data_IF_006885318133
#
_entry.id   IF_006885318133
#
_cell.length_a   1.000
_cell.length_b   1.000
_cell.length_c   1.000
_cell.angle_alpha   90.00
_cell.angle_beta   90.00
_cell.angle_gamma   90.00
#
_symmetry.space_group_name_H-M   'P 1'
#
loop_
_entity.id
_entity.type
_entity.pdbx_description
1 polymer ?
#
# COMPACT_ATOMS: atom_id res chain seq x y z
N UNK A 1 -8.44 -49.16 -6.76
CA UNK A 1 -9.56 -48.06 -6.92
C UNK A 1 -9.75 -47.18 -6.64
N UNK A 2 -9.51 -46.11 -7.37
CA UNK A 2 -9.10 -44.39 -6.98
C UNK A 2 -10.88 -43.56 -7.01
N UNK A 3 -11.47 -43.63 -5.72
CA UNK A 3 -12.79 -42.78 -5.89
C UNK A 3 -12.01 -41.40 -6.07
N UNK A 4 -12.47 -41.42 -7.19
CA UNK A 4 -12.64 -39.93 -7.40
C UNK A 4 -13.55 -38.95 -6.35
N UNK A 5 -12.89 -38.17 -5.70
CA UNK A 5 -13.24 -36.93 -4.77
C UNK A 5 -13.91 -35.95 -5.14
N UNK A 6 -15.43 -35.95 -5.28
CA UNK A 6 -16.25 -35.47 -5.90
C UNK A 6 -16.99 -34.17 -4.96
N UNK A 7 -16.02 -33.12 -5.68
CA UNK A 7 -16.56 -31.71 -4.97
C UNK A 7 -17.66 -31.58 -5.42
N UNK A 8 -18.64 -30.34 -5.19
CA UNK A 8 -19.44 -30.29 -5.14
C UNK A 8 -19.65 -29.88 -6.74
N UNK A 9 -21.10 -29.80 -7.47
CA UNK A 9 -21.27 -30.07 -9.04
C UNK A 9 -21.11 -28.28 -8.87
N UNK A 10 -21.21 -27.64 -8.11
CA UNK A 10 -21.26 -26.26 -8.18
C UNK A 10 -20.46 -25.28 -8.37
N UNK A 11 -19.27 -25.88 -7.10
CA UNK A 11 -17.87 -25.48 -7.39
C UNK A 11 -16.62 -26.34 -8.53
N UNK A 12 -16.97 -27.37 -8.83
CA UNK A 12 -16.33 -28.07 -9.81
C UNK A 12 -16.93 -27.54 -11.47
N UNK A 13 -18.39 -26.79 -11.88
CA UNK A 13 -18.30 -26.38 -12.62
C UNK A 13 -17.79 -24.97 -12.89
N UNK A 14 -17.49 -24.39 -11.66
CA UNK A 14 -17.00 -23.17 -11.39
C UNK A 14 -16.01 -22.80 -12.04
N UNK A 15 -14.87 -23.93 -11.51
CA UNK A 15 -13.19 -24.13 -11.70
C UNK A 15 -12.91 -24.57 -13.15
N UNK A 16 -13.83 -25.43 -13.70
CA UNK A 16 -14.22 -26.06 -14.91
C UNK A 16 -14.39 -25.38 -15.88
N UNK A 17 -15.23 -23.90 -15.49
CA UNK A 17 -15.44 -23.09 -16.93
C UNK A 17 -14.43 -22.50 -16.76
N UNK A 18 -13.59 -22.80 -18.02
CA UNK A 18 -12.54 -21.93 -18.47
C UNK A 18 -12.40 -20.52 -18.05
N UNK A 19 -11.59 -20.21 -17.66
CA UNK A 19 -11.14 -19.00 -17.05
C UNK A 19 -11.48 -18.62 -17.96
N UNK A 20 -12.14 -17.25 -18.18
CA UNK A 20 -12.91 -16.59 -19.62
C UNK A 20 -12.26 -15.31 -19.90
N UNK A 21 -11.43 -14.91 -18.90
CA UNK A 21 -10.59 -13.50 -18.93
C UNK A 21 -9.70 -13.49 -17.48
N UNK A 22 -9.34 -14.45 -17.07
CA UNK A 22 -8.24 -14.70 -16.03
C UNK A 22 -8.54 -14.35 -15.05
N UNK A 23 -9.27 -14.65 -14.43
CA UNK A 23 -10.40 -14.40 -13.22
C UNK A 23 -10.81 -15.63 -12.95
N UNK A 24 -10.57 -15.80 -11.15
CA UNK A 24 -11.24 -17.22 -10.60
C UNK A 24 -12.42 -16.64 -9.76
N UNK A 25 -13.63 -16.48 -9.70
CA UNK A 25 -14.75 -16.10 -8.81
C UNK A 25 -15.25 -17.47 -8.22
N UNK A 26 -15.47 -17.35 -6.77
CA UNK A 26 -15.99 -18.31 -6.26
C UNK A 26 -17.26 -17.87 -5.30
N UNK A 27 -17.34 -16.13 -5.60
CA UNK A 27 -18.41 -15.75 -5.13
C UNK A 27 -20.07 -15.96 -4.33
N UNK A 28 -20.04 -16.08 -3.06
CA UNK A 28 -21.30 -16.30 -2.98
C UNK A 28 -21.37 -18.03 -2.22
N UNK A 29 -20.18 -18.58 -2.93
CA UNK A 29 -20.10 -19.99 -2.61
C UNK A 29 -19.30 -20.37 -1.46
N UNK A 30 -20.12 -21.21 -0.11
CA UNK A 30 -19.05 -21.48 0.92
C UNK A 30 -18.27 -22.55 0.89
N UNK A 31 -17.59 -21.94 1.13
CA UNK A 31 -16.23 -23.26 1.20
C UNK A 31 -16.08 -24.25 2.33
N UNK A 32 -16.04 -25.40 2.38
CA UNK A 32 -15.60 -26.60 3.55
C UNK A 32 -14.41 -26.27 3.54
N UNK A 33 -13.70 -26.61 4.51
CA UNK A 33 -12.12 -27.47 4.70
C UNK A 33 -11.44 -28.16 3.58
N UNK A 34 -12.38 -28.86 3.11
CA UNK A 34 -12.19 -29.58 2.23
C UNK A 34 -11.47 -29.28 0.69
N UNK A 35 -12.85 -27.98 0.50
CA UNK A 35 -13.27 -27.21 -0.69
C UNK A 35 -11.91 -26.53 -0.75
N UNK A 36 -11.05 -25.63 0.12
CA UNK A 36 -10.65 -25.20 0.32
C UNK A 36 -8.82 -25.25 -0.28
N UNK A 37 -8.81 -26.74 0.12
CA UNK A 37 -7.42 -27.89 0.07
C UNK A 37 -7.84 -27.92 -1.69
N UNK A 38 -9.13 -28.21 -2.43
CA UNK A 38 -8.99 -28.27 -3.87
C UNK A 38 -9.04 -27.00 -4.44
N UNK A 39 -9.59 -25.65 -3.98
CA UNK A 39 -9.22 -24.77 -4.24
C UNK A 39 -7.67 -24.25 -4.15
N UNK A 40 -6.95 -24.48 -3.30
CA UNK A 40 -5.68 -24.41 -3.32
C UNK A 40 -5.06 -25.37 -4.34
N UNK A 41 -5.19 -26.76 -4.14
CA UNK A 41 -4.74 -27.44 -5.27
C UNK A 41 -4.82 -27.09 -7.04
N UNK A 42 -5.84 -26.27 -7.06
CA UNK A 42 -6.48 -25.42 -7.94
C UNK A 42 -5.42 -24.78 -8.69
N UNK A 43 -5.49 -23.63 -7.64
CA UNK A 43 -4.82 -22.31 -7.67
C UNK A 43 -3.10 -22.79 -8.05
N UNK A 44 -2.76 -24.21 -7.76
CA UNK A 44 -1.04 -23.97 -8.04
C UNK A 44 -1.07 -24.31 -8.89
N UNK A 45 -2.26 -25.35 -9.86
CA UNK A 45 -1.49 -25.77 -11.11
C UNK A 45 -2.07 -25.02 -12.22
N UNK A 46 -3.26 -23.90 -12.35
CA UNK A 46 -3.34 -23.09 -13.15
C UNK A 46 -3.39 -21.50 -12.73
N UNK A 47 -2.64 -20.85 -11.24
CA UNK A 47 -2.40 -19.55 -11.29
C UNK A 47 -1.41 -18.84 -11.92
N UNK A 48 -0.52 -19.00 -13.18
CA UNK A 48 0.20 -18.81 -13.84
C UNK A 48 -0.55 -17.49 -14.86
N UNK A 49 -1.73 -18.00 -15.22
CA UNK A 49 -2.39 -17.02 -15.98
C UNK A 49 -3.28 -16.04 -15.01
N UNK A 50 -3.73 -16.61 -13.78
CA UNK A 50 -4.90 -15.73 -13.18
C UNK A 50 -4.41 -14.33 -12.65
N UNK A 51 -5.11 -13.33 -13.33
CA UNK A 51 -5.18 -11.72 -12.75
C UNK A 51 -5.94 -11.47 -12.02
N UNK A 52 -7.08 -12.20 -11.75
CA UNK A 52 -7.79 -11.63 -10.52
C UNK A 52 -8.63 -12.89 -9.42
N UNK A 53 -8.56 -13.02 -8.27
CA UNK A 53 -9.34 -13.94 -7.36
C UNK A 53 -10.26 -13.42 -6.89
N UNK A 54 -11.26 -13.61 -6.67
CA UNK A 54 -12.84 -13.56 -6.05
C UNK A 54 -13.32 -14.39 -5.54
N UNK A 55 -13.18 -14.74 -3.72
CA UNK A 55 -13.26 -15.47 -2.66
C UNK A 55 -14.57 -15.03 -2.21
N UNK A 56 -15.47 -13.35 -2.19
CA UNK A 56 -15.97 -12.89 -1.65
C UNK A 56 -17.19 -13.78 -1.18
N UNK A 57 -17.52 -13.59 0.29
CA UNK A 57 -19.45 -14.44 0.85
C UNK A 57 -18.86 -15.82 0.50
N UNK A 58 -17.56 -16.46 1.04
CA UNK A 58 -17.21 -17.68 0.85
C UNK A 58 -17.11 -18.78 2.09
N UNK A 59 -17.92 -17.65 3.02
CA UNK A 59 -17.68 -18.25 4.59
C UNK A 59 -16.52 -18.27 5.12
N UNK A 60 -15.29 -18.16 4.46
CA UNK A 60 -13.70 -18.12 4.86
C UNK A 60 -13.52 -17.45 5.98
N UNK A 61 -12.54 -18.37 6.95
CA UNK A 61 -12.35 -18.24 8.20
C UNK A 61 -10.39 -17.85 8.54
N UNK A 62 -9.81 -17.07 9.11
CA UNK A 62 -8.74 -17.11 9.59
C UNK A 62 -7.14 -18.37 8.91
N UNK A 63 -7.73 -19.60 9.28
CA UNK A 63 -7.52 -21.03 9.16
C UNK A 63 -7.31 -21.26 7.34
N UNK A 64 -8.08 -21.02 7.07
CA UNK A 64 -8.13 -21.30 5.20
C UNK A 64 -7.53 -20.79 4.63
N UNK A 65 -8.13 -19.07 4.63
CA UNK A 65 -7.06 -17.91 4.18
C UNK A 65 -5.85 -18.03 4.19
N UNK A 66 -5.24 -18.13 5.33
CA UNK A 66 -3.29 -18.73 5.34
C UNK A 66 -3.08 -19.97 4.48
N UNK A 67 -3.92 -21.19 4.53
CA UNK A 67 -3.90 -22.22 3.74
C UNK A 67 -3.54 -21.60 2.27
N UNK A 68 -4.20 -20.65 1.85
CA UNK A 68 -4.40 -20.35 0.55
C UNK A 68 -2.98 -19.14 0.02
N UNK A 69 -2.82 -18.35 1.17
CA UNK A 69 -1.99 -17.59 1.13
C UNK A 69 -0.71 -17.87 -0.03
N UNK A 70 0.31 -18.78 0.35
CA UNK A 70 1.01 -19.60 -0.16
C UNK A 70 1.09 -19.44 -1.76
N UNK A 71 0.26 -19.63 -2.38
CA UNK A 71 -1.07 -19.98 -3.37
C UNK A 71 -0.93 -18.88 -4.25
N UNK A 72 -1.76 -17.77 -3.66
CA UNK A 72 -2.58 -16.67 -3.99
C UNK A 72 -0.86 -15.89 -4.33
N UNK A 73 0.26 -15.61 -3.57
CA UNK A 73 1.27 -15.35 -2.97
C UNK A 73 2.08 -15.65 -4.24
N UNK A 74 2.30 -17.06 -4.91
CA UNK A 74 3.36 -17.10 -6.08
C UNK A 74 2.38 -16.91 -7.45
N UNK A 75 1.46 -16.30 -7.26
CA UNK A 75 0.89 -16.01 -8.46
C UNK A 75 1.55 -14.49 -9.30
N UNK A 76 2.08 -15.04 -10.32
CA UNK A 76 2.47 -13.96 -11.36
C UNK A 76 1.85 -12.55 -11.41
N UNK A 77 0.77 -12.97 -12.17
CA UNK A 77 -0.26 -11.84 -12.55
C UNK A 77 -1.42 -11.62 -11.86
N UNK A 78 -1.68 -11.71 -10.34
CA UNK A 78 -2.45 -12.15 -9.75
C UNK A 78 -2.60 -10.22 -9.42
N UNK A 79 -2.98 -9.25 -9.69
CA UNK A 79 -3.44 -7.74 -9.29
C UNK A 79 -4.67 -7.73 -8.05
N UNK A 80 -5.63 -8.43 -7.92
CA UNK A 80 -6.87 -8.53 -7.29
C UNK A 80 -7.57 -9.41 -6.67
N UNK A 81 -7.30 -9.42 -6.07
CA UNK A 81 -7.79 -10.24 -4.60
C UNK A 81 -8.72 -9.92 -3.40
N UNK A 82 -10.13 -9.70 -4.47
CA UNK A 82 -11.76 -9.94 -3.28
C UNK A 82 -11.74 -10.95 -2.01
N UNK A 83 -11.96 -10.68 -1.21
CA UNK A 83 -11.84 -11.69 0.52
C UNK A 83 -12.77 -10.63 1.32
N UNK A 84 -13.14 -9.59 0.74
CA UNK A 84 -14.80 -9.46 1.20
C UNK A 84 -15.64 -10.46 2.15
N UNK A 85 -16.68 -10.36 3.01
CA UNK A 85 -17.94 -10.80 3.44
C UNK A 85 -17.80 -12.26 4.03
N UNK A 86 -16.19 -12.34 4.42
CA UNK A 86 -15.72 -13.21 5.13
C UNK A 86 -15.86 -13.65 6.76
N UNK A 87 -15.53 -14.52 7.47
CA UNK A 87 -15.06 -14.38 8.91
C UNK A 87 -13.95 -14.29 9.55
N UNK A 88 -13.61 -13.64 8.40
CA UNK A 88 -11.69 -13.17 8.71
C UNK A 88 -11.73 -12.23 10.10
N UNK A 89 -10.47 -12.31 10.24
CA UNK A 89 -10.25 -11.51 11.92
C UNK A 89 -8.63 -10.69 11.62
N UNK A 90 -8.41 -9.34 12.16
CA UNK A 90 -7.09 -9.07 12.24
C UNK A 90 -5.87 -9.99 12.76
N UNK A 91 -5.77 -11.01 13.00
CA UNK A 91 -5.28 -12.26 13.16
C UNK A 91 -4.29 -12.67 11.65
N UNK A 92 -5.42 -13.12 10.42
CA UNK A 92 -5.29 -13.03 9.44
C UNK A 92 -4.49 -12.27 8.52
N UNK A 93 -5.03 -10.65 9.22
CA UNK A 93 -4.89 -9.67 8.32
C UNK A 93 -3.23 -9.17 8.95
N UNK A 94 -2.80 -10.00 9.85
CA UNK A 94 -1.39 -9.27 10.22
C UNK A 94 -0.52 -10.53 8.90
N UNK A 95 -0.88 -11.74 8.94
CA UNK A 95 -0.26 -12.15 8.29
C UNK A 95 0.04 -12.41 6.60
N UNK A 96 -1.34 -11.74 6.12
CA UNK A 96 -1.59 -11.17 4.55
C UNK A 96 -0.44 -9.92 4.77
N UNK A 97 -0.51 -9.08 5.70
CA UNK A 97 0.47 -8.18 5.52
C UNK A 97 1.81 -8.38 5.60
N UNK A 98 2.42 -9.19 6.17
CA UNK A 98 3.86 -9.63 6.20
C UNK A 98 4.16 -10.79 4.86
N UNK A 99 3.02 -11.49 4.46
CA UNK A 99 3.33 -11.91 3.18
C UNK A 99 3.72 -10.90 2.13
N UNK A 100 2.44 -10.04 2.18
CA UNK A 100 2.15 -8.80 0.83
C UNK A 100 4.16 -8.22 1.31
N UNK A 101 4.52 -7.63 2.39
CA UNK A 101 6.09 -6.80 2.75
C UNK A 101 7.05 -8.21 2.29
N UNK A 102 6.91 -9.20 1.90
CA UNK A 102 7.94 -10.21 1.17
C UNK A 102 7.99 -10.13 -0.63
N UNK A 103 9.07 -8.89 -1.01
CA UNK A 103 8.90 -9.22 -2.70
C UNK A 103 8.64 -10.14 -3.37
N UNK A 104 8.90 -11.06 -2.89
CA UNK A 104 8.88 -13.07 -3.67
C UNK A 104 7.30 -12.87 -3.94
N UNK A 105 6.66 -12.66 -3.21
CA UNK A 105 5.17 -13.00 -2.76
C UNK A 105 4.23 -11.95 -3.59
N UNK A 106 3.36 -12.52 -3.95
CA UNK A 106 2.52 -11.02 -4.37
C UNK A 106 3.05 -9.68 -5.23
N UNK A 107 3.52 -10.35 -6.49
CA UNK A 107 4.91 -9.98 -7.01
C UNK A 107 3.66 -8.23 -7.67
N UNK A 108 2.50 -8.55 -8.37
CA UNK A 108 1.70 -7.76 -9.01
C UNK A 108 0.41 -7.42 -8.11
N UNK A 109 0.00 -7.84 -7.29
CA UNK A 109 -0.91 -7.34 -6.25
C UNK A 109 -1.00 -5.75 -5.97
N UNK A 110 -2.13 -5.13 -6.46
CA UNK A 110 -2.48 -4.28 -6.86
C UNK A 110 -3.52 -3.68 -5.84
N UNK A 111 -4.53 -4.72 -5.93
CA UNK A 111 -5.80 -4.33 -5.03
C UNK A 111 -6.01 -5.53 -3.88
N UNK A 112 -6.64 -5.35 -2.60
CA UNK A 112 -7.26 -6.32 -1.71
C UNK A 112 -8.58 -5.82 -1.13
N UNK A 113 -9.74 -6.40 -1.65
CA UNK A 113 -10.84 -6.18 -0.67
C UNK A 113 -11.18 -6.57 0.21
N UNK A 114 -11.25 -6.32 1.42
CA UNK A 114 -11.33 -6.87 2.77
C UNK A 114 -12.12 -6.18 3.57
N UNK A 115 -13.76 -5.74 3.12
CA UNK A 115 -14.92 -5.07 3.50
C UNK A 115 -15.87 -5.97 3.69
N UNK A 116 -16.43 -5.83 4.88
CA UNK A 116 -17.53 -6.31 5.57
C UNK A 116 -16.77 -8.16 6.34
N UNK A 117 -16.01 -8.37 7.05
CA UNK A 117 -15.25 -9.59 7.65
C UNK A 117 -15.89 -9.29 8.74
N UNK A 118 -15.56 -9.93 9.73
CA UNK A 118 -16.11 -10.43 11.13
C UNK A 118 -15.67 -9.15 12.53
N UNK A 119 -14.01 -9.26 12.13
CA UNK A 119 -13.34 -8.30 13.02
C UNK A 119 -11.84 -7.48 12.22
N UNK A 120 -12.59 -7.06 11.09
CA UNK A 120 -11.50 -6.14 10.06
C UNK A 120 -12.64 -4.56 9.49
N UNK A 121 -12.43 -3.90 10.17
CA UNK A 121 -13.40 -2.77 10.03
C UNK A 121 -12.25 -1.58 9.37
N UNK A 122 -10.79 -1.67 9.24
CA UNK A 122 -10.05 -0.70 8.46
C UNK A 122 -9.01 -1.67 8.26
N UNK A 123 -8.04 -1.16 6.93
CA UNK A 123 -7.36 -1.46 6.01
C UNK A 123 -5.82 -1.01 6.95
N UNK A 124 -4.97 -2.08 7.48
CA UNK A 124 -3.91 -1.76 8.02
C UNK A 124 -2.88 -0.47 7.24
N UNK A 125 -2.51 0.47 8.04
CA UNK A 125 -1.44 1.52 7.27
C UNK A 125 -0.47 0.66 6.34
N UNK A 126 0.53 -0.84 7.38
CA UNK A 126 1.68 -1.44 6.66
C UNK A 126 0.85 -2.08 5.42
N UNK A 127 -0.32 -2.52 5.19
CA UNK A 127 -0.51 -3.40 4.22
C UNK A 127 -0.44 -1.69 2.85
N UNK A 128 -1.47 -1.25 3.02
CA UNK A 128 -1.67 0.00 2.20
C UNK A 128 0.08 0.38 1.17
N UNK A 129 0.58 0.72 2.71
CA UNK A 129 2.55 0.98 2.03
C UNK A 129 3.05 0.27 1.39
N UNK A 130 3.08 -1.48 1.74
CA UNK A 130 3.22 -2.55 1.19
C UNK A 130 2.94 -2.38 -0.63
N UNK A 131 1.28 -2.68 -0.98
CA UNK A 131 0.68 -2.59 -2.07
C UNK A 131 1.10 -0.86 -2.49
N UNK A 132 1.10 0.04 -2.26
CA UNK A 132 1.85 1.33 -3.28
C UNK A 132 2.99 1.61 -3.11
N UNK A 133 3.99 0.29 -2.51
CA UNK A 133 5.61 1.05 -2.72
C UNK A 133 5.57 -0.61 -4.06
N UNK A 134 4.93 -1.83 -4.22
CA UNK A 134 4.60 -2.38 -5.32
C UNK A 134 4.25 -1.56 -6.76
N UNK A 135 3.16 -1.13 -6.63
CA UNK A 135 2.78 0.11 -7.59
C UNK A 135 3.39 1.23 -8.12
N UNK A 136 4.34 1.52 -7.32
CA UNK A 136 5.11 2.73 -7.56
C UNK A 136 6.38 2.10 -8.18
N UNK A 137 7.11 1.07 -8.53
CA UNK A 137 8.06 0.71 -9.51
C UNK A 137 7.37 0.67 -10.20
N UNK A 138 6.01 0.25 -11.07
CA UNK A 138 5.87 -0.15 -12.11
C UNK A 138 5.53 1.47 -12.96
N UNK A 139 5.37 2.31 -12.05
CA UNK A 139 5.06 3.62 -12.77
C UNK A 139 5.96 4.34 -12.67
N UNK A 140 6.88 4.89 -13.19
CA UNK A 140 7.99 5.99 -13.63
C UNK A 140 7.35 7.38 -13.67
N UNK A 141 6.77 7.91 -12.64
CA UNK A 141 6.43 9.39 -13.07
C UNK A 141 6.83 9.78 -13.89
N UNK A 142 6.21 10.39 -15.15
CA UNK A 142 7.02 11.70 -16.58
C UNK A 142 7.93 12.35 -16.04
N UNK A 143 9.32 12.05 -15.95
CA UNK A 143 10.01 13.47 -15.11
C UNK A 143 9.88 14.09 -16.67
N UNK A 144 9.82 15.49 -15.89
CA UNK A 144 9.38 16.67 -16.72
C UNK A 144 11.08 17.11 -17.18
N UNK A 145 11.27 16.93 -18.57
CA UNK A 145 12.55 17.46 -19.13
C UNK A 145 12.85 18.93 -18.61
N UNK A 146 13.25 19.21 -17.86
CA UNK A 146 14.63 20.40 -17.33
C UNK A 146 15.21 20.96 -18.73
N UNK A 147 14.57 22.03 -19.45
CA UNK A 147 14.80 22.55 -20.24
C UNK A 147 16.19 23.76 -19.77
N UNK A 148 17.39 22.84 -19.69
CA UNK A 148 18.27 24.01 -19.12
C UNK A 148 18.33 25.55 -20.90
N UNK A 149 17.56 26.38 -20.30
CA UNK A 149 18.11 27.95 -21.05
C UNK A 149 20.01 28.04 -21.13
N UNK A 150 20.21 27.21 -22.40
CA UNK A 150 21.76 27.69 -22.83
C UNK A 150 21.42 29.34 -23.04
N UNK A 151 22.21 29.80 -21.93
CA UNK A 151 22.78 31.43 -22.53
C UNK A 151 23.08 31.53 -23.57
N UNK A 152 22.33 32.18 -24.68
CA UNK A 152 22.85 32.68 -25.94
C UNK A 152 21.81 33.52 -26.37
N UNK A 153 21.34 34.46 -26.16
CA UNK A 153 21.10 35.92 -27.11
C UNK A 153 21.36 37.57 -26.52
N UNK A 154 22.57 37.64 -26.38
CA UNK A 154 22.74 38.92 -26.56
C UNK A 154 22.31 39.82 -27.39
N UNK A 155 21.84 40.89 -26.91
CA UNK A 155 21.84 42.15 -28.28
C UNK A 155 20.73 42.03 -28.92
N UNK A 156 19.87 42.60 -28.35
CA UNK A 156 19.10 43.85 -29.13
C UNK A 156 18.23 44.71 -28.08
N UNK A 157 18.64 46.13 -28.10
CA UNK A 157 18.13 47.02 -27.04
C UNK A 157 16.44 47.48 -28.45
N UNK A 158 15.37 47.66 -27.85
CA UNK A 158 14.19 48.72 -28.52
C UNK A 158 13.57 49.19 -27.55
N UNK A 159 14.65 50.62 -26.96
CA UNK A 159 13.62 51.64 -26.62
C UNK A 159 12.73 52.36 -27.78
N UNK A 160 11.61 52.80 -27.08
CA UNK A 160 10.92 53.40 -27.73
C UNK A 160 10.38 54.68 -26.49
N UNK A 161 10.66 55.34 -26.33
CA UNK A 161 10.08 56.18 -25.10
C UNK A 161 9.26 57.57 -25.65
N UNK A 162 8.59 58.51 -24.93
CA UNK A 162 8.24 59.54 -24.78
C UNK A 162 6.21 59.32 -25.23
N UNK A 163 5.21 60.12 -24.39
CA UNK A 163 5.46 60.84 -23.54
C UNK A 163 4.36 61.22 -22.06
N UNK A 164 4.75 61.59 -20.91
CA UNK A 164 3.52 62.21 -19.89
C UNK A 164 2.71 63.12 -20.01
N UNK A 165 2.28 64.28 -19.02
CA UNK A 165 1.52 63.75 -17.35
C UNK A 165 0.14 64.68 -17.30
N UNK A 166 -0.44 64.47 -16.65
CA UNK A 166 -1.04 64.99 -15.42
C UNK A 166 -1.48 65.06 -14.07
N UNK A 167 -0.60 65.02 -13.10
CA UNK A 167 -0.18 65.85 -11.69
C UNK A 167 -1.93 66.67 -11.18
N UNK A 168 -2.31 65.93 -10.41
CA UNK A 168 -2.39 66.68 -9.10
C UNK A 168 -2.20 66.24 -7.42
N UNK A 169 -1.23 66.55 -7.29
CA UNK A 169 -0.41 66.67 -5.97
C UNK A 169 -1.49 67.22 -4.66
N UNK A 170 -1.74 67.21 -3.62
CA UNK A 170 -1.66 67.96 -2.45
C UNK A 170 -2.21 67.09 -1.73
N UNK A 171 -1.44 66.27 -0.23
CA UNK A 171 -1.41 66.84 0.87
C UNK A 171 -2.46 66.93 1.93
N UNK A 172 -2.33 66.53 3.24
CA UNK A 172 -1.28 66.08 4.12
C UNK A 172 -1.29 65.86 5.83
N UNK A 173 -1.01 65.04 6.24
CA UNK A 173 -0.52 64.98 7.32
C UNK A 173 -1.71 64.96 8.81
N UNK A 174 -1.86 64.30 9.59
CA UNK A 174 -1.47 64.20 10.78
C UNK A 174 -1.88 62.98 12.17
N UNK A 175 -1.18 63.07 12.41
CA UNK A 175 -0.42 61.78 13.73
C UNK A 175 -1.93 61.46 14.77
N UNK A 176 -0.99 60.26 15.65
CA UNK A 176 -1.56 59.82 16.95
C UNK A 176 -0.96 58.39 17.42
N UNK A 177 0.06 58.94 18.18
CA UNK A 177 1.07 58.17 18.94
C UNK A 177 0.38 57.14 20.07
N UNK A 178 1.27 56.34 20.19
CA UNK A 178 0.71 55.18 21.12
C UNK A 178 2.51 53.94 21.28
N UNK A 179 2.58 53.84 22.26
CA UNK A 179 3.92 53.91 22.54
C UNK A 179 4.45 52.00 22.59
N UNK A 180 6.04 51.88 22.49
CA UNK A 180 6.33 50.73 23.16
C UNK A 180 5.87 49.53 22.74
N UNK A 181 6.87 48.42 22.04
CA UNK A 181 7.33 47.23 23.15
C UNK A 181 8.39 46.30 22.31
N UNK A 182 9.57 46.13 22.01
CA UNK A 182 10.39 45.22 21.33
C UNK A 182 10.25 43.44 22.01
N UNK A 183 10.70 42.57 20.88
CA UNK A 183 11.51 41.84 20.85
C UNK A 183 11.11 40.32 20.03
N UNK A 184 11.87 40.79 19.17
CA UNK A 184 13.05 39.24 19.35
C UNK A 184 12.04 38.06 18.90
N UNK A 185 11.97 37.23 17.81
CA UNK A 185 11.77 36.37 17.61
C UNK A 185 13.16 34.49 18.00
N UNK A 186 12.97 33.94 19.10
CA UNK A 186 13.38 32.63 19.21
C UNK A 186 12.72 31.09 19.53
N UNK A 187 12.42 30.31 18.22
CA UNK A 187 12.03 28.73 18.25
C UNK A 187 12.70 27.97 18.96
N UNK A 188 12.59 28.01 20.58
CA UNK A 188 12.45 26.98 21.48
C UNK A 188 12.11 25.07 21.04
N UNK A 189 13.22 24.73 20.60
CA UNK A 189 13.39 23.13 20.82
C UNK A 189 13.12 22.46 21.82
N UNK A 190 12.09 21.47 22.18
CA UNK A 190 11.79 21.11 23.25
C UNK A 190 12.62 20.15 23.80
N UNK A 191 13.16 19.88 24.40
CA UNK A 191 14.18 19.13 25.35
C UNK A 191 13.50 19.80 27.01
N UNK A 192 13.38 19.07 28.05
CA UNK A 192 14.22 17.31 28.53
C UNK A 192 13.21 17.06 29.27
N UNK A 193 13.61 16.13 30.14
CA UNK A 193 12.75 15.12 31.46
C UNK A 193 13.23 14.37 32.06
N UNK A 194 14.74 14.45 32.83
CA UNK A 194 14.97 12.94 33.15
C UNK A 194 14.67 13.02 34.42
N UNK A 195 14.29 12.18 35.27
CA UNK A 195 15.04 11.28 36.47
C UNK A 195 14.79 10.19 36.43
N UNK A 196 15.97 9.29 37.29
CA UNK A 196 17.06 8.55 38.18
C UNK A 196 15.88 7.36 38.75
N UNK A 197 16.82 6.35 38.59
CA UNK A 197 16.05 5.04 39.74
C UNK A 197 16.79 3.15 39.10
N UNK A 198 17.89 3.96 39.79
CA UNK A 198 18.99 2.31 39.28
C UNK A 198 18.83 1.17 39.72
N UNK A 199 18.71 -0.04 38.35
CA UNK A 199 20.08 -0.76 38.96
C UNK A 199 20.01 -1.60 37.96
N UNK A 200 21.59 -1.81 37.07
CA UNK A 200 22.28 -2.68 36.96
C UNK A 200 22.42 -4.17 37.08
N UNK A 201 21.74 -4.99 36.40
CA UNK A 201 22.76 -6.22 36.72
C UNK A 201 23.24 -6.65 34.95
N UNK A 202 24.77 -7.22 34.80
CA UNK A 202 25.60 -7.30 33.97
C UNK A 202 25.51 -8.49 33.59
N UNK A 203 25.40 -9.44 32.25
CA UNK A 203 25.64 -9.88 31.99
C UNK A 203 26.15 -9.81 30.39
N UNK A 204 27.77 -10.05 29.92
CA UNK A 204 28.58 -9.83 29.17
C UNK A 204 28.68 -11.48 29.25
N UNK A 205 27.49 -11.92 27.18
CA UNK A 205 28.21 -12.89 26.75
C UNK A 205 28.77 -12.66 25.25
N UNK A 206 30.02 -13.13 25.17
CA UNK A 206 30.74 -13.55 23.73
C UNK A 206 30.31 -13.92 22.45
N UNK A 207 30.60 -13.13 21.29
CA UNK A 207 30.28 -13.81 20.50
C UNK A 207 31.08 -14.30 20.03
N UNK A 208 30.95 -15.98 19.47
CA UNK A 208 32.08 -16.96 19.03
C UNK A 208 31.93 -16.68 17.53
N UNK A 209 32.82 -16.34 16.51
CA UNK A 209 32.63 -16.24 15.38
C UNK A 209 32.97 -17.84 15.15
N UNK A 210 32.32 -18.52 14.18
CA UNK A 210 32.18 -19.59 12.92
C UNK A 210 32.41 -19.42 11.88
N UNK A 211 33.86 -19.94 11.26
CA UNK A 211 34.12 -19.56 9.52
C UNK A 211 34.15 -20.88 9.25
N UNK A 212 33.46 -21.27 8.22
CA UNK A 212 33.52 -22.55 7.39
C UNK A 212 33.95 -22.05 5.97
#
# INVERSE_FOLDING_TARGET
MQRKGEWDGCLKTTLKKKLTNDVVSLSGIPLSGRDVHRVAYYLQSNGDSVSAVDLSFTELQDESLRLLLPYLGSMPKLTTLAINGNRLTVGVLKDLTEVVKNPLQFASLAWVDLGNNVDIFTVPQPLLVALRRRFGLRSSLPTIYEYSEVQVYSSYTLETSIEEPSRYEEEEEEEGEGEEEEDKLELEAWGVGEKLGEKCVSTNVALHYCER
#
